data_IF_092222625141
#
_entry.id   IF_092222625141
#
_cell.length_a   1.000
_cell.length_b   1.000
_cell.length_c   1.000
_cell.angle_alpha   90.00
_cell.angle_beta   90.00
_cell.angle_gamma   90.00
#
_symmetry.space_group_name_H-M   'P 1'
#
loop_
_entity.id
_entity.type
_entity.pdbx_description
1 polymer ?
#
# COMPACT_ATOMS: atom_id res chain seq x y z
N UNK A 1 19.43 -15.28 -10.70
CA UNK A 1 18.87 -13.97 -11.69
C UNK A 1 17.62 -13.96 -11.35
N UNK A 2 16.93 -12.65 -11.38
CA UNK A 2 15.77 -12.49 -11.59
C UNK A 2 14.95 -12.12 -12.86
N UNK A 3 13.93 -12.97 -13.23
CA UNK A 3 13.11 -12.59 -14.70
C UNK A 3 12.61 -11.26 -14.39
N UNK A 4 11.91 -11.24 -13.41
CA UNK A 4 11.06 -9.88 -13.14
C UNK A 4 11.64 -9.28 -11.30
N UNK A 5 11.45 -8.01 -11.67
CA UNK A 5 11.57 -7.18 -10.37
C UNK A 5 10.82 -6.26 -9.88
N UNK A 6 9.66 -6.66 -9.54
CA UNK A 6 8.39 -6.04 -9.05
C UNK A 6 8.86 -5.09 -7.41
N UNK A 7 9.09 -3.64 -7.64
CA UNK A 7 9.29 -2.36 -6.79
C UNK A 7 7.72 -2.37 -6.36
N UNK A 8 7.85 -2.51 -5.00
CA UNK A 8 6.38 -2.17 -3.90
C UNK A 8 5.45 -3.32 -3.96
N UNK A 9 5.28 -3.96 -2.40
CA UNK A 9 4.33 -5.21 -2.27
C UNK A 9 2.95 -4.79 -2.03
N UNK A 10 2.60 -3.32 -2.49
CA UNK A 10 1.60 -3.16 -2.64
C UNK A 10 0.28 -4.08 -2.98
N UNK A 11 -1.20 -3.45 -3.10
CA UNK A 11 -2.29 -3.92 -3.67
C UNK A 11 -2.22 -4.33 -4.70
N UNK A 12 -1.44 -3.89 -5.99
CA UNK A 12 -1.50 -4.43 -6.98
C UNK A 12 0.16 -5.69 -6.97
N UNK A 13 1.24 -4.92 -6.58
CA UNK A 13 2.18 -5.54 -6.74
C UNK A 13 2.60 -7.60 -6.16
N UNK A 14 1.50 -7.18 -4.92
CA UNK A 14 1.40 -8.58 -4.15
C UNK A 14 0.77 -9.24 -5.41
N UNK A 15 -0.27 -9.10 -6.00
CA UNK A 15 -0.95 -9.93 -6.93
C UNK A 15 -0.55 -10.22 -8.41
N UNK A 16 0.61 -9.26 -8.70
CA UNK A 16 1.78 -9.72 -9.75
C UNK A 16 2.36 -10.21 -9.07
N UNK A 17 3.24 -10.24 -8.51
CA UNK A 17 4.24 -11.63 -7.96
C UNK A 17 3.34 -12.59 -7.61
N UNK A 18 2.24 -12.99 -7.23
CA UNK A 18 1.93 -14.16 -6.88
C UNK A 18 1.64 -14.96 -8.29
N UNK A 19 1.09 -13.99 -9.46
CA UNK A 19 0.84 -14.63 -10.59
C UNK A 19 1.64 -15.06 -11.71
N UNK A 20 2.61 -14.20 -11.52
CA UNK A 20 4.07 -14.43 -12.43
C UNK A 20 4.69 -15.64 -11.64
N UNK A 21 4.96 -15.64 -10.37
CA UNK A 21 5.21 -16.98 -9.51
C UNK A 21 4.76 -18.19 -9.96
N UNK A 22 3.59 -18.25 -10.18
CA UNK A 22 2.89 -19.37 -10.34
C UNK A 22 3.18 -20.22 -11.52
N UNK A 23 3.96 -19.58 -12.53
CA UNK A 23 5.07 -20.57 -13.60
C UNK A 23 6.08 -20.70 -12.80
N UNK A 24 6.65 -21.87 -12.40
CA UNK A 24 7.59 -22.22 -12.16
C UNK A 24 9.22 -22.04 -12.86
N UNK A 25 9.22 -21.64 -14.17
CA UNK A 25 10.09 -21.22 -14.78
C UNK A 25 10.33 -19.55 -14.84
N UNK A 26 9.99 -19.29 -13.75
CA UNK A 26 10.33 -17.75 -13.65
C UNK A 26 10.88 -17.48 -12.40
N UNK A 27 11.95 -16.46 -11.94
CA UNK A 27 12.23 -16.34 -10.56
C UNK A 27 11.80 -15.06 -10.53
N UNK A 28 11.05 -14.41 -9.55
CA UNK A 28 10.03 -13.14 -9.15
C UNK A 28 11.40 -12.78 -7.79
N UNK A 29 11.37 -11.47 -7.92
CA UNK A 29 11.93 -10.35 -6.65
C UNK A 29 10.70 -9.72 -6.86
N UNK A 30 10.13 -9.37 -5.38
CA UNK A 30 9.56 -8.39 -4.71
C UNK A 30 10.24 -7.43 -4.07
N UNK A 31 10.65 -6.26 -4.08
CA UNK A 31 10.73 -5.41 -2.88
C UNK A 31 10.05 -4.84 -2.46
N UNK A 32 9.81 -4.72 -1.02
CA UNK A 32 9.28 -4.11 -0.24
C UNK A 32 10.01 -3.02 0.57
N UNK A 33 9.29 -1.31 0.59
CA UNK A 33 10.29 -0.74 1.87
C UNK A 33 10.01 -0.98 2.90
N UNK A 34 8.62 -0.94 3.37
CA UNK A 34 8.18 -1.66 4.76
C UNK A 34 8.15 -2.70 5.42
N UNK A 35 8.10 -2.88 6.58
CA UNK A 35 8.52 -4.13 7.37
C UNK A 35 6.98 -5.44 6.49
N UNK A 36 7.45 -6.69 7.45
CA UNK A 36 6.40 -7.61 7.21
C UNK A 36 4.71 -6.82 7.54
N UNK A 37 3.45 -8.02 7.32
CA UNK A 37 2.17 -7.35 7.62
C UNK A 37 1.95 -8.56 9.02
N UNK A 38 2.68 -8.00 10.38
CA UNK A 38 2.50 -8.76 11.55
C UNK A 38 1.77 -7.79 12.46
N UNK A 39 1.63 -6.29 12.14
CA UNK A 39 1.36 -5.24 13.57
C UNK A 39 -0.33 -5.89 13.20
N UNK A 40 -0.97 -6.29 14.90
CA UNK A 40 -2.03 -6.40 14.95
C UNK A 40 -2.64 -5.35 14.28
N UNK A 41 -2.80 -3.98 14.64
CA UNK A 41 -3.45 -3.22 13.80
C UNK A 41 -3.98 -2.94 12.87
N UNK A 42 -3.42 -4.10 12.10
CA UNK A 42 -3.58 -4.23 10.22
C UNK A 42 -4.55 -5.24 10.29
N UNK A 43 -4.89 -6.26 11.00
CA UNK A 43 -5.65 -7.21 11.06
C UNK A 43 -6.97 -7.19 12.10
N UNK A 44 -7.13 -5.91 12.19
CA UNK A 44 -8.23 -5.40 13.26
C UNK A 44 -8.52 -4.01 12.42
N UNK A 45 -10.64 -4.03 12.25
CA UNK A 45 -10.68 -3.68 10.99
C UNK A 45 -11.17 -2.19 11.66
N UNK A 46 -10.79 -1.47 12.75
CA UNK A 46 -10.66 -0.64 13.48
C UNK A 46 -9.33 -0.06 13.60
N UNK A 47 -8.46 -0.55 13.21
CA UNK A 47 -6.89 -0.57 13.28
C UNK A 47 -6.37 0.60 12.73
N UNK A 48 -7.05 0.89 11.10
CA UNK A 48 -6.92 2.18 10.62
C UNK A 48 -6.35 3.51 11.14
N UNK A 49 -6.69 3.47 12.02
CA UNK A 49 -6.78 4.87 13.05
C UNK A 49 -5.32 4.83 13.65
N UNK A 50 -5.06 4.01 14.34
CA UNK A 50 -3.05 3.52 14.38
C UNK A 50 -2.43 3.78 13.31
N UNK A 51 -2.62 2.75 11.86
CA UNK A 51 -1.67 2.45 11.37
C UNK A 51 -1.71 3.90 10.47
N UNK A 52 -2.13 4.63 10.05
CA UNK A 52 -2.58 5.91 9.59
C UNK A 52 -1.44 6.79 10.45
N UNK A 53 -1.21 6.97 12.01
CA UNK A 53 -0.39 7.52 12.35
C UNK A 53 1.19 6.84 12.60
N UNK A 54 0.89 5.88 12.59
CA UNK A 54 2.37 5.05 12.09
C UNK A 54 3.76 5.74 11.56
N UNK A 55 4.81 5.68 12.14
CA UNK A 55 5.60 6.30 11.43
C UNK A 55 6.39 5.19 10.36
N UNK A 56 5.81 3.64 11.00
CA UNK A 56 6.37 2.07 10.22
C UNK A 56 5.63 1.71 9.09
N UNK A 57 4.57 1.81 9.45
CA UNK A 57 3.34 1.41 8.56
C UNK A 57 2.82 2.40 7.39
N UNK A 58 3.15 3.42 8.09
CA UNK A 58 2.89 4.79 6.33
C UNK A 58 4.31 5.38 6.19
N UNK A 59 3.93 5.94 4.80
CA UNK A 59 4.95 6.57 4.44
C UNK A 59 4.63 8.40 4.89
N UNK A 60 3.43 8.42 5.63
CA UNK A 60 2.81 10.29 6.19
C UNK A 60 3.46 11.27 4.97
N UNK A 61 3.27 11.23 3.82
CA UNK A 61 3.20 12.64 2.78
C UNK A 61 2.35 13.43 3.62
N UNK A 62 2.85 14.41 3.08
CA UNK A 62 1.79 16.37 2.98
C UNK A 62 1.83 16.47 2.11
N UNK A 63 0.55 17.40 1.62
CA UNK A 63 0.93 17.51 0.02
C UNK A 63 1.05 18.98 0.22
N UNK A 64 2.01 19.79 -1.07
CA UNK A 64 2.42 21.10 -0.85
C UNK A 64 1.33 21.81 -0.39
N UNK A 65 1.49 23.48 -0.24
CA UNK A 65 0.17 24.03 0.48
C UNK A 65 -0.55 24.58 -1.10
N UNK A 66 -1.90 24.08 -0.46
CA UNK A 66 -3.04 23.94 -1.55
C UNK A 66 -3.40 25.84 -1.47
N UNK A 67 -3.64 26.48 -2.58
CA UNK A 67 -3.95 27.78 -2.54
C UNK A 67 -5.20 28.19 -2.72
N UNK A 68 -6.17 27.21 -3.38
CA UNK A 68 -7.58 27.11 -2.83
C UNK A 68 -8.35 25.80 -1.62
N UNK A 69 -6.93 25.66 -0.76
CA UNK A 69 -7.61 25.67 1.02
C UNK A 69 -6.60 26.45 1.48
N UNK A 70 -6.73 27.20 1.28
CA UNK A 70 -6.06 28.60 2.46
C UNK A 70 -4.66 28.46 2.64
N UNK A 71 -3.40 27.59 1.76
CA UNK A 71 -2.44 27.42 1.74
C UNK A 71 -2.56 26.25 2.99
N UNK A 72 -3.08 25.00 3.03
CA UNK A 72 -3.29 24.02 4.22
C UNK A 72 -2.77 23.25 3.38
N UNK A 73 -1.78 22.47 4.04
CA UNK A 73 -0.95 21.03 3.62
C UNK A 73 -1.93 20.18 4.32
N UNK A 74 -1.97 19.00 3.54
CA UNK A 74 -2.59 18.41 3.76
C UNK A 74 -2.39 16.59 3.83
N UNK A 75 -2.78 16.02 4.91
CA UNK A 75 -2.27 14.60 5.54
C UNK A 75 -2.87 13.36 4.33
N UNK A 76 -1.58 12.72 3.85
CA UNK A 76 -1.61 12.10 2.34
C UNK A 76 -1.05 10.61 3.11
N UNK A 77 -1.95 9.51 4.25
CA UNK A 77 -1.18 8.58 4.53
C UNK A 77 -1.66 7.64 3.18
N UNK A 78 -0.48 7.05 3.24
CA UNK A 78 0.37 5.46 1.80
C UNK A 78 0.95 4.51 3.21
N UNK A 79 0.32 3.03 2.31
CA UNK A 79 0.71 2.13 3.54
C UNK A 79 2.06 2.15 3.12
N UNK A 80 3.47 1.87 3.83
CA UNK A 80 4.69 1.45 3.65
C UNK A 80 4.79 -0.27 4.69
N UNK A 81 4.45 -1.46 3.93
CA UNK A 81 4.33 -2.90 4.41
C UNK A 81 4.07 -3.35 3.75
N UNK A 82 4.36 -4.87 3.60
CA UNK A 82 3.29 -5.87 2.63
C UNK A 82 2.57 -5.73 2.56
N UNK A 83 1.57 -5.90 1.69
CA UNK A 83 -0.21 -5.16 1.66
C UNK A 83 -0.05 -3.56 1.07
N UNK A 84 0.79 -3.01 1.17
CA UNK A 84 0.96 -1.81 1.19
C UNK A 84 -0.48 -0.72 1.79
N UNK A 85 -1.05 -0.07 0.42
CA UNK A 85 -2.41 0.53 1.08
C UNK A 85 -3.27 0.14 1.58
N UNK A 86 -3.38 -1.37 0.66
CA UNK A 86 -4.34 -2.78 1.14
C UNK A 86 -4.36 -2.93 2.13
N UNK A 87 -3.62 -3.00 3.25
CA UNK A 87 -3.20 -3.27 5.10
C UNK A 87 -3.75 -2.56 5.90
N UNK A 88 -3.87 -0.73 5.23
CA UNK A 88 -3.97 0.54 6.09
C UNK A 88 -5.44 1.03 5.11
N UNK A 89 -6.03 0.64 4.70
CA UNK A 89 -7.15 1.18 4.46
C UNK A 89 -8.64 0.64 5.01
N UNK A 90 -9.55 1.42 4.72
CA UNK A 90 -11.18 1.65 5.50
C UNK A 90 -11.91 -0.18 4.90
N UNK A 91 -11.03 -0.91 3.92
CA UNK A 91 -11.53 -1.82 3.31
C UNK A 91 -12.96 -1.74 2.62
N UNK A 92 -13.18 -0.96 2.41
CA UNK A 92 -14.48 -1.03 1.33
C UNK A 92 -13.81 -1.08 0.16
N UNK A 93 -15.15 -2.21 -0.44
CA UNK A 93 -14.68 -2.43 -1.95
C UNK A 93 -15.33 -1.52 -2.86
N UNK A 94 -14.92 -1.14 -4.10
CA UNK A 94 -15.85 -0.65 -5.27
C UNK A 94 -15.07 -1.06 -6.37
N UNK A 95 -15.62 -1.63 -7.54
CA UNK A 95 -15.41 -1.89 -8.51
C UNK A 95 -15.46 -0.59 -9.60
N UNK A 96 -16.09 0.40 -9.24
CA UNK A 96 -16.05 1.42 -9.99
C UNK A 96 -17.57 1.21 -10.93
N UNK A 97 -18.09 2.56 -11.70
CA UNK A 97 -19.02 2.54 -12.48
C UNK A 97 -18.61 2.12 -14.33
N UNK A 98 -19.57 1.18 -14.49
CA UNK A 98 -18.92 0.83 -16.22
C UNK A 98 -18.40 2.09 -16.89
N UNK A 99 -18.94 3.07 -16.70
CA UNK A 99 -18.15 4.59 -17.59
C UNK A 99 -17.58 5.31 -16.87
N UNK A 100 -16.17 4.60 -15.73
CA UNK A 100 -15.14 4.83 -15.34
C UNK A 100 -14.24 4.95 -16.00
#
# INVERSE_FOLDING_TARGET
MYDDIIVGAGSAGCVLANRLSADPNRQVCLLEAGPEDTSPWIHLPVGIFFTMRSRTLNWRYQTEPETELYNRRLFWPRGKTLGGSSSINAMVYTRGHPWD
#
